data_IF_240882976912
#
_entry.id   IF_240882976912
#
_cell.length_a   1.000
_cell.length_b   1.000
_cell.length_c   1.000
_cell.angle_alpha   90.00
_cell.angle_beta   90.00
_cell.angle_gamma   90.00
#
_symmetry.space_group_name_H-M   'P 1'
#
loop_
_entity.id
_entity.type
_entity.pdbx_description
1 polymer ?
#
# COMPACT_ATOMS: atom_id res chain seq x y z
N UNK A 1 6.86 -3.32 19.71
CA UNK A 1 7.05 -4.06 18.84
C UNK A 1 5.00 -4.66 19.27
N UNK A 2 4.05 -4.18 18.96
CA UNK A 2 3.37 -4.28 19.97
C UNK A 2 2.80 -6.22 18.94
N UNK A 3 2.05 -6.72 20.15
CA UNK A 3 1.31 -8.35 19.52
C UNK A 3 -0.04 -7.78 19.51
N UNK A 4 0.08 -7.54 18.23
CA UNK A 4 -1.50 -7.04 18.08
C UNK A 4 -2.24 -9.05 18.00
N UNK A 5 -3.53 -8.98 18.34
CA UNK A 5 -3.99 -10.37 18.07
C UNK A 5 -4.47 -10.33 16.46
N UNK A 6 -4.57 -11.75 16.07
CA UNK A 6 -5.53 -11.79 14.31
C UNK A 6 -6.69 -11.23 14.35
N UNK A 7 -7.28 -10.83 15.17
CA UNK A 7 -8.41 -10.26 14.25
C UNK A 7 -7.93 -8.53 14.54
N UNK A 8 -7.39 -8.08 15.46
CA UNK A 8 -6.67 -6.32 15.24
C UNK A 8 -5.45 -6.47 13.92
N UNK A 9 -4.95 -7.37 13.66
CA UNK A 9 -4.36 -7.14 12.31
C UNK A 9 -5.04 -7.58 10.87
N UNK A 10 -5.99 -8.28 11.30
CA UNK A 10 -6.61 -8.44 10.04
C UNK A 10 -7.32 -7.05 9.52
N UNK A 11 -8.20 -6.44 10.56
CA UNK A 11 -8.74 -5.33 11.04
C UNK A 11 -7.80 -3.78 9.88
N UNK A 12 -6.78 -3.59 10.67
CA UNK A 12 -5.36 -2.86 10.05
C UNK A 12 -4.94 -3.45 8.83
N UNK A 13 -4.95 -4.79 8.11
CA UNK A 13 -4.57 -5.17 7.15
C UNK A 13 -5.82 -4.38 6.12
N UNK A 14 -6.81 -4.99 6.54
CA UNK A 14 -7.86 -4.07 5.95
C UNK A 14 -8.21 -2.63 5.67
N UNK A 15 -8.20 -2.07 6.64
CA UNK A 15 -7.91 -0.61 7.04
C UNK A 15 -7.47 0.09 5.88
N UNK A 16 -6.03 -0.80 5.70
CA UNK A 16 -4.89 0.37 5.03
C UNK A 16 -5.31 0.12 3.57
N UNK A 17 -5.61 -1.30 2.91
CA UNK A 17 -6.32 -1.44 1.63
C UNK A 17 -7.46 -0.83 0.96
N UNK A 18 -8.06 -0.02 2.19
CA UNK A 18 -9.53 0.28 2.07
C UNK A 18 -9.00 1.95 0.81
N UNK A 19 -8.14 2.47 2.02
CA UNK A 19 -8.10 4.27 1.04
C UNK A 19 -7.64 3.94 -0.49
N UNK A 20 -6.17 2.90 -1.16
CA UNK A 20 -6.31 2.63 -2.18
C UNK A 20 -7.47 2.29 -3.14
N UNK A 21 -8.35 1.45 -2.43
CA UNK A 21 -9.35 0.74 -3.03
C UNK A 21 -10.38 2.02 -3.52
N UNK A 22 -10.87 2.65 -2.88
CA UNK A 22 -11.08 3.53 -2.85
C UNK A 22 -10.93 4.48 -3.85
N UNK A 23 -10.00 5.09 -4.32
CA UNK A 23 -9.32 5.97 -4.92
C UNK A 23 -9.43 5.28 -6.25
N UNK A 24 -9.30 4.43 -6.53
CA UNK A 24 -9.14 3.81 -7.45
C UNK A 24 -10.60 3.36 -8.14
N UNK A 25 -11.39 3.28 -7.56
CA UNK A 25 -13.03 2.80 -7.63
C UNK A 25 -13.51 3.67 -8.24
N UNK A 26 -14.00 3.03 -9.72
CA UNK A 26 -14.90 3.91 -10.83
C UNK A 26 -13.72 4.48 -11.76
N UNK A 27 -12.69 3.91 -11.75
CA UNK A 27 -11.50 4.25 -12.99
C UNK A 27 -11.60 2.55 -12.85
N UNK A 28 -11.50 2.83 -14.72
CA UNK A 28 -11.01 1.96 -15.65
C UNK A 28 -9.67 1.86 -15.95
N UNK A 29 -8.95 1.01 -14.92
CA UNK A 29 -7.60 0.48 -14.65
C UNK A 29 -7.21 -0.48 -15.65
N UNK A 30 -6.17 -0.24 -16.73
CA UNK A 30 -5.88 -1.37 -17.08
C UNK A 30 -5.11 -1.92 -16.78
N UNK A 31 -5.34 -3.13 -16.43
CA UNK A 31 -4.48 -4.61 -16.30
C UNK A 31 -2.93 -4.46 -16.47
N UNK A 32 -2.62 -4.01 -17.98
CA UNK A 32 -1.19 -3.42 -18.16
C UNK A 32 -0.65 -2.57 -17.86
N UNK A 33 -1.06 -1.91 -17.17
CA UNK A 33 -0.70 -0.52 -16.38
C UNK A 33 0.88 -0.62 -15.81
N UNK A 34 2.17 -0.67 -16.54
CA UNK A 34 3.23 -0.86 -15.81
C UNK A 34 3.43 0.79 -15.12
N UNK A 35 4.15 0.55 -13.76
CA UNK A 35 5.17 1.37 -12.98
C UNK A 35 6.20 2.05 -13.65
N UNK A 36 6.41 3.62 -13.92
CA UNK A 36 7.56 3.66 -14.43
C UNK A 36 8.15 4.29 -13.41
N UNK A 37 9.45 3.38 -12.82
CA UNK A 37 10.04 3.95 -10.93
C UNK A 37 10.73 5.07 -11.47
N UNK A 38 11.46 5.82 -13.33
CA UNK A 38 11.89 6.92 -13.31
C UNK A 38 11.46 7.84 -12.90
N UNK A 39 10.22 8.10 -12.75
CA UNK A 39 9.24 8.96 -12.73
C UNK A 39 8.96 9.28 -10.90
N UNK A 40 9.05 8.64 -10.47
CA UNK A 40 9.35 9.47 -9.22
C UNK A 40 9.94 10.46 -8.70
N UNK A 41 9.18 11.28 -7.88
CA UNK A 41 9.51 12.71 -7.72
C UNK A 41 9.87 12.17 -6.30
N UNK A 42 9.47 11.21 -5.39
CA UNK A 42 9.74 11.73 -4.11
C UNK A 42 9.75 9.86 -2.99
N UNK A 43 11.22 10.04 -2.13
CA UNK A 43 11.41 8.72 -1.57
C UNK A 43 10.18 7.84 -1.23
N UNK A 44 9.22 8.36 -0.58
CA UNK A 44 7.99 7.62 -0.13
C UNK A 44 7.55 6.48 -1.44
N UNK A 45 7.18 7.20 -2.52
CA UNK A 45 6.96 6.33 -3.86
C UNK A 45 7.89 5.26 -4.15
N UNK A 46 9.13 5.22 -4.22
CA UNK A 46 9.98 4.02 -4.80
C UNK A 46 9.91 3.35 -3.22
N UNK A 47 9.85 4.22 -1.72
CA UNK A 47 9.87 3.23 -1.19
C UNK A 47 8.24 2.13 -0.78
N UNK A 48 7.30 2.76 -1.23
CA UNK A 48 5.83 2.24 -1.05
C UNK A 48 6.29 1.17 -2.16
N UNK A 49 6.50 1.35 -3.60
CA UNK A 49 6.72 0.52 -4.79
C UNK A 49 7.73 -0.74 -4.32
N UNK A 50 9.01 -0.42 -4.01
CA UNK A 50 9.79 -1.65 -3.10
C UNK A 50 9.06 -2.62 -2.57
N UNK A 51 8.57 -1.99 -1.49
CA UNK A 51 7.58 -2.55 -0.84
C UNK A 51 6.45 -3.67 -1.24
N UNK A 52 5.83 -2.82 -2.16
CA UNK A 52 4.75 -3.59 -2.91
C UNK A 52 5.55 -4.96 -3.61
N UNK A 53 6.24 -4.60 -4.22
CA UNK A 53 7.05 -5.55 -5.07
C UNK A 53 7.51 -6.92 -4.30
N UNK A 54 7.93 -6.71 -3.19
CA UNK A 54 8.60 -7.49 -2.19
C UNK A 54 7.28 -8.25 -1.98
N UNK A 55 6.06 -7.94 -0.97
CA UNK A 55 4.61 -8.25 -1.16
C UNK A 55 4.25 -9.26 -1.99
N UNK A 56 4.27 -8.72 -3.14
CA UNK A 56 3.90 -9.31 -4.33
C UNK A 56 4.37 -10.69 -4.72
N UNK A 57 5.65 -10.71 -4.44
CA UNK A 57 5.93 -11.93 -4.58
C UNK A 57 5.88 -13.18 -3.75
N UNK A 58 5.12 -12.46 -2.31
CA UNK A 58 4.71 -13.61 -1.00
C UNK A 58 3.32 -13.92 -1.26
N UNK A 59 2.75 -13.07 -1.75
CA UNK A 59 1.06 -12.87 -2.32
C UNK A 59 0.98 -13.97 -3.27
N UNK A 60 0.27 -15.00 -3.51
CA UNK A 60 -0.39 -15.43 -4.62
C UNK A 60 -1.31 -16.08 -4.15
N UNK A 61 -2.06 -16.41 -5.42
CA UNK A 61 -3.12 -17.84 -5.01
C UNK A 61 -2.73 -19.08 -4.07
N UNK A 62 -3.46 -19.06 -2.79
CA UNK A 62 -3.39 -20.50 -2.14
C UNK A 62 -2.20 -19.93 -1.15
N UNK A 63 -2.22 -18.89 -0.86
CA UNK A 63 -1.13 -18.83 0.29
C UNK A 63 -1.76 -18.80 1.56
N UNK A 64 -1.03 -19.07 2.62
CA UNK A 64 -1.79 -18.81 4.23
C UNK A 64 -2.39 -17.50 4.68
N UNK A 65 -3.50 -17.39 5.13
CA UNK A 65 -3.76 -16.14 5.73
C UNK A 65 -2.74 -15.44 6.51
N UNK A 66 -1.88 -16.30 7.36
CA UNK A 66 -0.67 -15.29 8.60
C UNK A 66 0.13 -15.00 7.37
N UNK A 67 0.49 -15.56 6.55
CA UNK A 67 1.47 -14.93 5.65
C UNK A 67 1.28 -13.55 4.70
N UNK A 68 -0.58 -14.31 4.22
CA UNK A 68 -0.82 -13.16 3.81
C UNK A 68 -0.95 -11.62 5.02
N UNK A 69 -1.31 -12.02 5.69
CA UNK A 69 -1.40 -10.86 7.08
C UNK A 69 0.20 -10.12 7.47
N UNK A 70 0.98 -11.19 7.20
CA UNK A 70 2.49 -10.44 7.66
C UNK A 70 3.65 -9.87 6.31
N UNK A 71 2.94 -10.26 5.31
CA UNK A 71 3.05 -9.63 4.24
C UNK A 71 2.63 -8.62 4.05
N UNK A 72 1.48 -8.09 4.01
CA UNK A 72 0.60 -6.68 4.35
C UNK A 72 1.13 -5.93 5.40
N UNK A 73 1.06 -6.27 6.49
CA UNK A 73 1.14 -5.26 7.75
C UNK A 73 2.86 -4.83 7.05
N UNK A 74 3.58 -5.08 6.11
CA UNK A 74 4.84 -4.43 5.84
C UNK A 74 4.62 -3.17 4.77
N UNK A 75 3.19 -3.15 4.35
CA UNK A 75 2.63 -1.66 3.66
C UNK A 75 2.12 -1.23 4.42
N UNK A 76 1.65 -1.00 5.78
CA UNK A 76 1.34 -0.28 6.56
C UNK A 76 2.01 0.77 6.31
N UNK A 77 3.28 1.14 6.96
CA UNK A 77 3.93 2.14 7.17
C UNK A 77 4.18 3.22 5.77
N UNK A 78 4.91 2.35 4.78
CA UNK A 78 4.55 2.77 3.39
C UNK A 78 3.61 3.58 2.70
N UNK A 79 2.52 2.93 3.43
CA UNK A 79 1.16 3.63 2.48
C UNK A 79 0.98 4.64 3.06
N UNK A 80 0.87 4.93 4.67
CA UNK A 80 0.82 6.03 5.52
C UNK A 80 1.33 6.86 5.19
N UNK A 81 2.94 6.73 4.66
CA UNK A 81 4.38 8.04 4.94
C UNK A 81 3.56 8.54 2.94
N UNK A 82 3.30 7.75 2.02
CA UNK A 82 2.67 8.12 0.75
C UNK A 82 1.49 8.68 0.65
N UNK A 83 0.43 8.27 1.85
CA UNK A 83 -0.75 9.43 1.94
C UNK A 83 -0.66 10.71 2.43
N UNK A 84 0.50 10.87 3.80
CA UNK A 84 0.86 11.97 4.67
C UNK A 84 1.47 12.60 3.64
N UNK A 85 3.19 12.35 2.88
CA UNK A 85 3.83 13.39 2.43
C UNK A 85 3.52 13.71 1.18
N UNK A 86 3.12 12.55 0.04
CA UNK A 86 2.65 12.91 -1.73
C UNK A 86 1.18 13.49 -1.68
N UNK A 87 0.46 12.43 -0.89
CA UNK A 87 -1.04 12.45 -1.17
C UNK A 87 -1.71 13.98 -0.74
N UNK A 88 -0.95 14.41 0.40
CA UNK A 88 -1.48 15.12 1.16
C UNK A 88 -0.94 16.40 1.34
N UNK A 89 0.24 16.69 1.20
CA UNK A 89 0.92 17.95 0.43
C UNK A 89 0.86 18.03 -0.40
N UNK A 90 0.07 17.88 -2.01
CA UNK A 90 -0.62 18.15 -3.17
C UNK A 90 -1.96 18.80 -2.65
N UNK A 91 -2.88 18.50 -1.37
CA UNK A 91 -3.44 19.79 -1.32
C UNK A 91 -3.24 21.04 -0.08
N UNK A 92 -1.84 21.08 0.24
CA UNK A 92 -2.05 22.43 1.12
C UNK A 92 -1.33 23.27 0.52
N UNK A 93 -1.04 23.12 -1.06
CA UNK A 93 -0.01 24.00 -1.96
C UNK A 93 -1.01 24.58 -3.02
N UNK A 94 -2.13 24.68 -2.27
CA UNK A 94 -3.13 25.48 -3.18
C UNK A 94 -4.40 26.42 -2.53
N UNK A 95 -3.72 27.48 -1.92
CA UNK A 95 -4.74 28.48 -1.32
C UNK A 95 -3.72 29.64 -0.79
#
# INVERSE_FOLDING_TARGET
MEVFSKGDLFQKVIEVYSRPTRIIRGKDIDADLEVTETAFEHNEEQALWNTYLAVATEVHTGVDINTFLKASLQLIQPLEDFFESVYVMTVKISS
#
